data_IF_658642129124
#
_entry.id   IF_658642129124
#
_cell.length_a   1.000
_cell.length_b   1.000
_cell.length_c   1.000
_cell.angle_alpha   90.00
_cell.angle_beta   90.00
_cell.angle_gamma   90.00
#
_symmetry.space_group_name_H-M   'P 1'
#
loop_
_entity.id
_entity.type
_entity.pdbx_description
1 polymer ?
#
# COMPACT_ATOMS: atom_id res chain seq x y z
N UNK A 1 8.94 -2.03 10.47
CA UNK A 1 8.28 -3.01 11.35
C UNK A 1 6.89 -1.76 11.79
N UNK A 2 6.04 -0.84 11.35
CA UNK A 2 5.17 -0.49 12.26
C UNK A 2 4.34 1.48 12.01
N UNK A 3 3.48 1.26 11.04
CA UNK A 3 2.32 2.35 11.49
C UNK A 3 1.97 2.20 12.37
N UNK A 4 1.66 2.93 13.48
CA UNK A 4 0.92 2.65 14.01
C UNK A 4 -0.46 3.95 13.57
N UNK A 5 -1.58 3.27 13.54
CA UNK A 5 -2.90 4.02 13.44
C UNK A 5 -3.01 4.18 14.41
N UNK A 6 -3.76 5.55 15.48
CA UNK A 6 -4.53 5.78 16.98
C UNK A 6 -5.77 5.19 16.70
N UNK A 7 -6.16 4.40 17.54
CA UNK A 7 -7.33 3.86 17.95
C UNK A 7 -8.86 4.83 18.04
N UNK A 8 -8.56 5.71 17.27
CA UNK A 8 -9.61 6.94 16.65
C UNK A 8 -10.82 6.51 16.78
N UNK A 9 -11.63 6.79 18.00
CA UNK A 9 -13.37 6.51 17.78
C UNK A 9 -13.43 5.52 18.56
N UNK A 10 -12.39 4.69 19.29
CA UNK A 10 -12.93 3.35 20.09
C UNK A 10 -13.12 3.67 21.57
N UNK A 11 -13.92 2.75 21.92
CA UNK A 11 -14.38 2.96 23.64
C UNK A 11 -13.37 2.74 24.44
N UNK A 12 -13.13 3.14 25.62
CA UNK A 12 -12.04 2.43 26.24
C UNK A 12 -11.76 0.97 26.88
N UNK A 13 -13.25 0.39 26.11
CA UNK A 13 -13.26 -1.21 26.46
C UNK A 13 -12.48 -2.07 25.19
N UNK A 14 -13.33 -1.25 24.26
CA UNK A 14 -12.37 -1.79 22.97
C UNK A 14 -10.86 -1.87 22.85
N UNK A 15 -10.30 -0.49 23.37
CA UNK A 15 -9.03 -0.26 23.80
C UNK A 15 -8.31 -1.20 24.28
N UNK A 16 -9.40 -1.58 25.60
CA UNK A 16 -8.43 -2.89 26.67
C UNK A 16 -8.59 -4.08 25.87
N UNK A 17 -9.22 -4.43 25.49
CA UNK A 17 -9.11 -5.71 24.48
C UNK A 17 -8.07 -5.88 23.22
N UNK A 18 -8.03 -4.61 22.58
CA UNK A 18 -6.95 -4.23 21.83
C UNK A 18 -5.39 -4.13 22.36
N UNK A 19 -5.51 -4.11 23.48
CA UNK A 19 -4.47 -4.52 24.58
C UNK A 19 -3.35 -5.65 24.86
N UNK A 20 -4.96 -6.88 24.11
CA UNK A 20 -3.98 -7.72 23.82
C UNK A 20 -4.35 -8.50 23.01
N UNK A 21 -4.66 -7.81 21.86
CA UNK A 21 -4.22 -7.64 20.53
C UNK A 21 -3.07 -7.27 20.07
N UNK A 22 -1.87 -7.78 20.04
CA UNK A 22 -0.57 -6.51 20.30
C UNK A 22 -0.62 -5.98 19.20
N UNK A 23 -1.46 -6.25 18.20
CA UNK A 23 -1.26 -5.04 17.10
C UNK A 23 -2.00 -4.37 16.09
N UNK A 24 -2.46 -2.73 16.20
CA UNK A 24 -3.31 -2.88 15.40
C UNK A 24 -2.36 -1.84 14.15
N UNK A 25 -0.98 -2.04 14.33
CA UNK A 25 -0.39 -1.53 13.41
C UNK A 25 -0.49 -2.30 11.89
N UNK A 26 -0.20 -2.02 10.79
CA UNK A 26 -0.13 -2.67 9.34
C UNK A 26 2.03 -2.18 8.95
N UNK A 27 2.39 -3.43 8.67
CA UNK A 27 3.60 -3.08 7.77
C UNK A 27 3.04 -2.52 6.45
N UNK A 28 4.19 -1.63 6.05
CA UNK A 28 4.35 -0.84 5.45
C UNK A 28 5.29 -0.19 5.24
N UNK A 29 5.82 0.24 3.35
CA UNK A 29 6.87 0.35 3.37
C UNK A 29 6.42 2.36 2.84
N UNK A 30 7.69 2.89 3.64
CA UNK A 30 7.57 4.34 3.49
C UNK A 30 8.07 4.68 2.28
N UNK A 31 7.58 5.36 0.87
CA UNK A 31 8.20 5.59 0.12
C UNK A 31 8.05 7.21 -0.21
N UNK A 32 9.57 7.63 -0.55
CA UNK A 32 9.87 9.00 -0.47
C UNK A 32 10.20 9.30 -1.85
N UNK A 33 9.91 10.28 -2.97
CA UNK A 33 9.96 10.24 -4.03
C UNK A 33 9.29 11.49 -4.62
N UNK A 34 9.98 11.91 -6.02
CA UNK A 34 10.22 12.97 -6.26
C UNK A 34 9.10 13.31 -7.60
N UNK A 35 8.12 14.11 -7.24
CA UNK A 35 6.91 13.47 -7.98
C UNK A 35 7.07 14.46 -10.01
N UNK A 36 8.27 15.16 -9.76
CA UNK A 36 8.86 15.24 -11.22
C UNK A 36 9.64 14.31 -12.01
N UNK A 37 9.95 13.13 -11.00
CA UNK A 37 10.76 12.33 -11.97
C UNK A 37 9.45 10.68 -12.00
N UNK A 38 8.36 10.68 -11.15
CA UNK A 38 7.81 9.26 -10.78
C UNK A 38 6.33 9.96 -10.29
N UNK A 39 5.52 9.80 -11.41
CA UNK A 39 3.94 9.97 -10.71
C UNK A 39 3.46 9.27 -9.36
N UNK A 40 2.14 10.32 -8.42
CA UNK A 40 1.79 9.52 -7.67
C UNK A 40 0.89 8.15 -7.46
N UNK A 41 0.28 8.71 -9.20
CA UNK A 41 -0.51 7.61 -9.83
C UNK A 41 0.20 6.28 -10.25
N UNK A 42 1.28 6.07 -10.54
CA UNK A 42 2.47 5.23 -11.23
C UNK A 42 2.80 4.51 -9.71
N UNK A 43 3.06 4.78 -9.11
CA UNK A 43 3.50 4.74 -7.98
C UNK A 43 2.25 3.48 -6.85
N UNK A 44 0.85 4.11 -6.97
CA UNK A 44 -0.49 3.77 -6.67
C UNK A 44 -0.77 2.64 -7.50
N UNK A 45 -0.41 2.97 -8.91
CA UNK A 45 -0.93 1.56 -9.90
C UNK A 45 0.22 0.81 -9.53
N UNK A 46 1.23 0.41 -9.67
CA UNK A 46 2.45 -0.43 -9.23
C UNK A 46 1.93 -1.23 -8.04
N UNK A 47 1.67 -0.08 -6.81
CA UNK A 47 0.89 -1.04 -5.23
C UNK A 47 -0.66 -1.96 -5.57
N UNK A 48 -1.11 -1.67 -6.63
CA UNK A 48 -2.04 -2.85 -6.99
C UNK A 48 -1.89 -3.61 -7.50
N UNK A 49 -0.87 -3.93 -8.08
CA UNK A 49 -0.52 -4.57 -9.13
C UNK A 49 0.64 -5.72 -8.75
N UNK A 50 1.49 -5.38 -7.51
CA UNK A 50 2.61 -6.53 -7.02
C UNK A 50 2.03 -7.24 -5.47
N UNK A 51 0.62 -6.94 -5.49
CA UNK A 51 -0.14 -7.56 -4.35
C UNK A 51 -1.40 -8.28 -4.71
N UNK A 52 -2.18 -8.91 -3.79
CA UNK A 52 -3.13 -9.04 -4.04
C UNK A 52 -4.44 -8.41 -2.75
N UNK A 53 -4.63 -7.28 -3.30
CA UNK A 53 -5.85 -6.62 -2.42
C UNK A 53 -7.35 -6.71 -2.31
N UNK A 54 -7.44 -7.75 -2.61
CA UNK A 54 -8.70 -8.82 -1.99
C UNK A 54 -8.79 -9.72 -0.89
N UNK A 55 -7.94 -9.83 -0.32
CA UNK A 55 -6.81 -10.74 0.82
C UNK A 55 -7.25 -9.79 2.12
N UNK A 56 -8.33 -10.10 2.79
CA UNK A 56 -8.67 -9.06 3.92
C UNK A 56 -7.84 -10.13 5.25
N UNK A 57 -7.28 -8.79 5.96
CA UNK A 57 -6.14 -9.21 6.98
C UNK A 57 -5.06 -10.71 6.72
N UNK A 58 -4.76 -10.38 5.42
CA UNK A 58 -3.80 -11.51 5.12
C UNK A 58 -2.92 -10.69 3.93
N UNK A 59 -1.20 -11.49 3.61
CA UNK A 59 -1.20 -11.49 2.14
C UNK A 59 -0.54 -12.79 1.90
N UNK A 60 -1.30 -13.38 0.84
CA UNK A 60 -0.54 -15.06 0.55
C UNK A 60 -0.32 -15.88 2.28
N UNK A 61 0.54 -15.97 2.25
CA UNK A 61 0.71 -17.49 3.40
C UNK A 61 0.84 -16.67 5.30
N UNK A 62 1.12 -15.07 4.91
CA UNK A 62 1.03 -14.10 6.52
C UNK A 62 0.02 -13.72 6.61
N UNK A 63 -0.56 -14.01 7.63
CA UNK A 63 -1.98 -14.25 8.10
C UNK A 63 -2.09 -13.57 9.54
N UNK A 64 -2.98 -12.28 9.38
CA UNK A 64 -3.09 -11.31 10.68
C UNK A 64 -3.42 -9.85 10.06
N UNK A 65 -3.95 -9.18 11.43
CA UNK A 65 -4.09 -7.41 10.82
C UNK A 65 -3.23 -7.13 10.50
N UNK A 66 -1.94 -6.90 10.63
CA UNK A 66 -0.39 -6.46 10.33
C UNK A 66 -0.62 -6.47 8.86
N UNK A 67 -0.73 -7.53 8.17
CA UNK A 67 -0.45 -8.04 6.83
C UNK A 67 -2.05 -7.42 5.80
N UNK A 68 -2.54 -6.63 6.20
CA UNK A 68 -3.62 -5.66 5.70
C UNK A 68 -3.19 -4.94 4.26
N UNK A 69 -3.72 -4.86 2.95
CA UNK A 69 -3.21 -3.92 2.20
C UNK A 69 -4.08 -2.87 2.48
N UNK A 70 -2.78 -1.46 2.64
CA UNK A 70 -3.50 -0.40 2.87
C UNK A 70 -2.48 0.97 2.07
N UNK A 71 -2.98 2.17 1.79
CA UNK A 71 -2.27 3.16 1.93
C UNK A 71 -2.83 4.12 2.74
N UNK A 72 -1.78 4.71 2.82
CA UNK A 72 -1.48 5.94 3.89
C UNK A 72 -1.08 7.29 3.23
N UNK A 73 -2.03 7.82 2.88
CA UNK A 73 -1.65 9.57 2.42
C UNK A 73 -1.51 10.22 3.32
N UNK A 74 -0.81 11.47 2.64
CA UNK A 74 -0.01 13.00 3.59
C UNK A 74 -1.19 14.09 2.60
N UNK A 75 -1.97 13.76 1.56
CA UNK A 75 -2.44 14.65 0.83
C UNK A 75 -3.91 13.99 0.94
N UNK A 76 -4.39 15.39 0.50
CA UNK A 76 -5.86 15.14 -0.87
C UNK A 76 -5.15 14.61 -2.05
N UNK A 77 -5.01 14.83 -3.11
CA UNK A 77 -4.25 14.56 -3.87
C UNK A 77 -3.80 13.01 -4.41
N UNK A 78 -3.18 12.55 -3.05
CA UNK A 78 -2.84 11.04 -3.52
C UNK A 78 -3.95 10.13 -2.58
N UNK A 79 -4.99 10.45 -2.03
CA UNK A 79 -6.03 10.45 -1.54
C UNK A 79 -6.97 9.60 -3.05
N UNK A 80 -7.08 10.74 -3.70
CA UNK A 80 -7.97 11.17 -4.53
C UNK A 80 -7.72 9.68 -5.34
N UNK A 81 -6.18 9.97 -6.10
CA UNK A 81 -5.79 9.10 -6.73
C UNK A 81 -5.57 7.67 -6.57
N UNK A 82 -5.68 7.30 -5.05
CA UNK A 82 -5.64 5.72 -4.98
C UNK A 82 -7.17 5.23 -4.43
N UNK A 83 -8.58 6.15 -4.72
CA UNK A 83 -9.39 5.70 -4.99
C UNK A 83 -10.21 5.75 -6.14
N UNK A 84 -9.64 6.37 -6.87
CA UNK A 84 -9.89 6.70 -8.64
C UNK A 84 -8.92 5.16 -9.23
N UNK A 85 -7.57 5.08 -8.45
CA UNK A 85 -6.74 3.82 -9.61
C UNK A 85 -7.11 2.54 -9.06
N UNK A 86 -7.97 2.63 -7.48
CA UNK A 86 -8.87 1.51 -7.00
C UNK A 86 -10.06 0.85 -7.77
N UNK A 87 -10.68 2.03 -7.61
CA UNK A 87 -11.89 1.51 -8.41
C UNK A 87 -11.73 0.97 -10.06
N UNK A 88 -10.45 1.94 -10.77
CA UNK A 88 -10.42 1.39 -11.98
C UNK A 88 -9.56 -0.14 -12.09
N UNK A 89 -8.74 -0.53 -10.91
CA UNK A 89 -8.18 -1.99 -10.29
C UNK A 89 -9.67 -2.89 -10.26
N UNK A 90 -10.19 -2.01 -8.95
CA UNK A 90 -11.92 -3.43 -9.29
C UNK A 90 -12.00 -3.88 -10.06
N UNK A 91 -12.38 -3.07 -11.52
CA UNK A 91 -13.11 -3.46 -12.78
C UNK A 91 -12.28 -4.93 -13.44
N UNK A 92 -10.75 -4.59 -13.52
CA UNK A 92 -10.03 -5.43 -13.91
C UNK A 92 -9.68 -6.40 -13.29
N UNK A 93 -9.93 -6.35 -11.98
CA UNK A 93 -10.12 -7.57 -11.12
C UNK A 93 -11.14 -8.48 -11.15
N UNK A 94 -12.59 -7.98 -11.34
CA UNK A 94 -13.84 -8.54 -11.61
C UNK A 94 -13.53 -8.96 -12.69
N UNK A 95 -12.97 -8.43 -14.10
CA UNK A 95 -12.97 -9.19 -15.58
C UNK A 95 -12.46 -10.41 -15.42
N UNK A 96 -11.42 -10.82 -14.00
CA UNK A 96 -10.62 -11.72 -14.09
C UNK A 96 -11.40 -12.91 -12.96
N UNK A 97 -12.45 -12.01 -12.35
CA UNK A 97 -13.22 -13.57 -11.60
C UNK A 97 -12.67 -13.24 -9.93
N UNK A 98 -12.22 -12.23 -9.39
CA UNK A 98 -11.56 -11.89 -8.12
C UNK A 98 -12.44 -11.02 -7.44
N UNK A 99 -12.47 -10.50 -6.35
CA UNK A 99 -13.45 -10.24 -5.50
C UNK A 99 -13.42 -8.92 -5.08
N UNK A 100 -13.87 -8.42 -4.48
CA UNK A 100 -13.93 -7.05 -3.63
C UNK A 100 -12.69 -6.78 -3.27
N UNK A 101 -12.25 -5.20 -3.62
CA UNK A 101 -10.73 -4.48 -2.98
C UNK A 101 -10.89 -4.61 -1.36
N UNK A 102 -10.35 -4.87 -0.61
CA UNK A 102 -10.24 -4.68 1.08
C UNK A 102 -8.91 -3.47 1.51
N UNK A 103 -8.95 -3.75 0.51
CA UNK A 103 -7.49 -2.20 1.23
C UNK A 103 -7.70 -0.79 1.99
N UNK A 104 -7.09 -0.77 3.23
CA UNK A 104 -7.45 0.34 3.64
C UNK A 104 -7.29 1.87 3.30
N UNK A 105 -7.79 3.00 2.67
CA UNK A 105 -7.07 3.95 2.32
C UNK A 105 -7.66 5.15 3.39
N UNK A 106 -6.19 5.44 4.15
CA UNK A 106 -6.43 6.37 5.58
C UNK A 106 -5.65 7.76 5.45
N UNK A 107 -6.04 8.31 6.20
CA UNK A 107 -4.82 9.64 6.32
C UNK A 107 -3.64 8.97 7.59
N UNK A 108 -2.51 9.53 7.03
CA UNK A 108 -1.39 8.74 7.75
C UNK A 108 -1.10 9.71 9.06
N UNK A 109 -1.31 9.04 10.21
CA UNK A 109 -1.67 9.52 10.97
C UNK A 109 0.18 9.92 11.93
N UNK A 110 0.61 8.53 11.95
CA UNK A 110 2.24 8.36 12.42
C UNK A 110 2.72 7.33 11.23
N UNK A 111 3.93 7.38 11.48
CA UNK A 111 5.59 6.33 10.99
C UNK A 111 6.10 5.42 12.00
N UNK A 112 6.16 4.36 12.20
CA UNK A 112 7.20 3.83 13.14
C UNK A 112 8.18 3.53 12.17
N UNK A 113 9.33 3.37 12.30
CA UNK A 113 10.43 3.11 11.35
C UNK A 113 10.58 1.21 11.67
N UNK A 114 10.98 0.40 11.14
CA UNK A 114 10.97 -1.00 11.71
C UNK A 114 12.70 -0.80 12.27
N UNK A 115 13.35 -1.89 12.94
CA UNK A 115 14.48 -2.11 13.31
C UNK A 115 15.21 -1.92 12.22
N UNK A 116 16.67 -1.63 12.31
CA UNK A 116 17.54 -1.85 11.48
C UNK A 116 17.97 -2.62 10.50
N UNK A 117 17.87 -4.30 11.10
CA UNK A 117 17.51 -5.68 10.78
C UNK A 117 16.72 -5.95 9.49
N UNK A 118 15.41 -4.90 9.50
CA UNK A 118 14.90 -4.85 8.36
C UNK A 118 14.83 -4.27 7.47
N UNK A 119 15.34 -3.15 7.53
CA UNK A 119 15.78 -2.36 6.61
C UNK A 119 16.93 -2.60 5.96
N UNK A 120 16.63 -2.58 4.46
CA UNK A 120 17.38 -3.09 3.06
C UNK A 120 17.43 -4.33 3.17
N UNK A 121 16.51 -5.41 3.57
CA UNK A 121 16.99 -6.81 4.14
C UNK A 121 17.18 -7.62 3.12
N UNK A 122 16.43 -7.17 1.48
CA UNK A 122 17.19 -7.71 0.30
C UNK A 122 18.30 -7.83 -0.21
N UNK A 123 18.77 -6.36 0.21
CA UNK A 123 19.99 -6.14 -0.54
C UNK A 123 21.15 -6.58 0.40
N UNK A 124 20.40 -6.76 1.66
CA UNK A 124 21.80 -7.45 2.82
C UNK A 124 21.67 -9.14 2.74
N UNK A 125 20.04 -9.07 2.25
CA UNK A 125 20.27 -11.23 1.87
C UNK A 125 19.71 -11.17 0.56
N UNK A 126 20.02 -11.45 -0.26
CA UNK A 126 20.11 -11.25 -2.13
C UNK A 126 19.31 -12.39 -2.50
N UNK A 127 19.44 -14.03 -1.57
CA UNK A 127 18.43 -15.02 -1.44
C UNK A 127 17.37 -15.08 -0.35
N UNK A 128 16.95 -13.97 0.36
CA UNK A 128 15.76 -13.85 1.28
C UNK A 128 14.79 -13.80 0.73
N UNK A 129 13.55 -14.51 1.65
CA UNK A 129 11.89 -14.49 1.22
C UNK A 129 11.37 -13.33 0.79
N UNK A 130 11.10 -13.40 -0.69
CA UNK A 130 10.37 -12.39 -1.39
C UNK A 130 9.42 -13.25 -2.10
N UNK A 131 7.99 -13.98 -1.42
CA UNK A 131 7.28 -14.12 -2.55
C UNK A 131 6.81 -13.06 -3.26
N UNK A 132 6.02 -13.52 -4.44
CA UNK A 132 5.46 -12.76 -5.58
C UNK A 132 3.48 -13.32 -5.02
N UNK A 133 3.00 -12.19 -4.50
CA UNK A 133 1.33 -12.36 -4.17
C UNK A 133 0.86 -11.47 -5.17
N UNK A 134 1.52 -10.99 -5.81
CA UNK A 134 0.27 -10.39 -7.36
C UNK A 134 -0.48 -11.17 -7.82
N UNK A 135 -2.23 -10.53 -8.27
CA UNK A 135 -3.16 -11.20 -8.92
C UNK A 135 -2.56 -10.99 -10.16
N UNK A 136 -1.81 -10.70 -10.88
CA UNK A 136 -0.82 -11.02 -12.35
C UNK A 136 -1.78 -10.03 -12.90
N UNK A 137 -3.09 -9.41 -12.41
CA UNK A 137 -3.59 -8.43 -13.02
C UNK A 137 -3.03 -6.84 -13.39
N UNK A 138 -2.60 -6.59 -14.67
CA UNK A 138 -2.48 -5.41 -14.87
C UNK A 138 -2.97 -4.29 -15.72
N UNK A 139 -2.54 -3.45 -15.40
CA UNK A 139 -3.34 -1.97 -15.77
C UNK A 139 -2.80 -1.63 -17.37
N UNK A 140 -3.70 -1.81 -18.40
CA UNK A 140 -3.13 -1.41 -19.79
C UNK A 140 -3.18 -0.18 -20.15
N UNK A 141 -2.38 0.03 -21.17
CA UNK A 141 -2.76 1.43 -22.02
C UNK A 141 -4.14 2.09 -22.64
N UNK A 142 -5.01 0.50 -22.46
CA UNK A 142 -6.15 0.84 -23.29
C UNK A 142 -7.22 1.69 -21.76
N UNK A 143 -7.02 1.38 -20.55
CA UNK A 143 -7.76 1.23 -19.58
C UNK A 143 -6.89 2.93 -19.43
N UNK A 144 -6.21 3.49 -19.24
CA UNK A 144 -5.54 4.43 -18.83
C UNK A 144 -6.18 5.94 -19.69
N UNK A 145 -6.89 5.36 -20.80
CA UNK A 145 -8.19 6.21 -21.80
C UNK A 145 -9.10 6.91 -21.45
N UNK A 146 -9.81 6.46 -20.29
CA UNK A 146 -10.79 6.51 -19.89
C UNK A 146 -11.08 7.43 -18.70
N UNK A 147 -11.05 8.75 -19.17
CA UNK A 147 -10.97 9.73 -18.45
C UNK A 147 -10.76 9.91 -16.77
N UNK A 148 -9.45 10.10 -16.53
CA UNK A 148 -8.65 10.83 -15.52
C UNK A 148 -8.87 11.93 -15.82
N UNK A 149 -9.76 12.91 -15.83
CA UNK A 149 -9.88 13.95 -15.58
C UNK A 149 -9.36 15.30 -15.11
N UNK A 150 -8.57 16.33 -16.19
CA UNK A 150 -7.87 16.98 -15.78
C UNK A 150 -6.04 17.15 -15.28
N UNK A 151 -5.50 17.72 -16.08
CA UNK A 151 -3.83 17.74 -16.06
C UNK A 151 -4.19 18.68 -14.81
N UNK A 152 -3.74 17.81 -13.42
CA UNK A 152 -3.14 18.39 -12.46
C UNK A 152 -2.06 18.64 -12.49
N UNK A 153 -1.16 19.59 -12.26
CA UNK A 153 0.09 19.93 -12.38
C UNK A 153 0.85 19.17 -11.09
N UNK A 154 2.35 18.81 -11.43
CA UNK A 154 2.82 18.12 -10.05
C UNK A 154 3.22 18.82 -9.22
N UNK A 155 2.38 18.98 -8.25
CA UNK A 155 3.48 20.19 -7.11
C UNK A 155 4.66 19.61 -7.11
N UNK A 156 5.59 20.21 -7.50
CA UNK A 156 7.13 19.82 -7.97
C UNK A 156 7.75 19.88 -6.45
N UNK A 157 7.88 18.42 -5.85
CA UNK A 157 9.34 18.66 -5.17
C UNK A 157 9.12 17.17 -5.00
N UNK A 158 9.82 17.09 -3.58
CA UNK A 158 10.03 15.60 -2.48
C UNK A 158 8.50 15.02 -1.70
N UNK A 159 7.53 14.24 -1.86
CA UNK A 159 6.76 13.77 -1.29
C UNK A 159 6.36 12.46 -0.69
N UNK A 160 5.73 12.35 0.00
CA UNK A 160 5.66 10.94 0.98
C UNK A 160 4.52 9.87 0.42
N UNK A 161 4.80 8.87 0.54
CA UNK A 161 3.43 7.93 0.37
C UNK A 161 3.66 6.61 1.22
N UNK A 162 2.65 6.33 1.92
CA UNK A 162 3.23 4.94 2.97
C UNK A 162 2.02 4.12 2.22
N UNK A 163 2.15 3.06 1.91
CA UNK A 163 1.89 1.66 1.32
C UNK A 163 2.30 0.47 1.67
N UNK A 164 1.40 -0.81 1.86
CA UNK A 164 1.60 -2.32 2.35
C UNK A 164 0.10 -2.92 2.00
N UNK A 165 0.65 -4.14 2.08
CA UNK A 165 1.51 -4.99 3.00
C UNK A 165 2.79 -4.88 2.72
N UNK A 166 3.29 -4.56 3.67
CA UNK A 166 4.98 -4.91 3.67
C UNK A 166 5.15 -6.66 3.56
N UNK A 167 4.93 -7.26 2.44
CA UNK A 167 5.57 -8.70 2.50
C UNK A 167 7.25 -8.44 3.01
N UNK A 168 7.88 -9.26 4.24
CA UNK A 168 9.34 -9.92 4.68
C UNK A 168 10.00 -9.81 2.85
N UNK A 169 10.99 -8.68 2.73
CA UNK A 169 11.47 -9.18 2.05
C UNK A 169 10.71 -8.36 -0.09
N UNK A 170 9.67 -7.96 0.31
CA UNK A 170 8.69 -7.22 -0.83
C UNK A 170 9.59 -5.69 -1.09
N UNK A 171 10.86 -5.84 -1.76
CA UNK A 171 11.17 -4.71 -1.86
C UNK A 171 10.87 -3.53 -3.05
N UNK A 172 10.40 -3.18 -2.66
CA UNK A 172 9.50 -2.09 -3.54
C UNK A 172 11.16 -1.02 -4.14
N UNK A 173 11.91 -1.08 -3.56
CA UNK A 173 12.99 -1.03 -4.92
C UNK A 173 13.75 -1.78 -5.71
N UNK A 174 12.83 -2.89 -6.04
CA UNK A 174 13.17 -3.48 -7.35
C UNK A 174 12.50 -3.14 -8.51
N UNK A 175 12.06 -2.12 -8.10
CA UNK A 175 11.70 -1.08 -9.25
C UNK A 175 12.70 -0.51 -10.23
N UNK A 176 12.72 -0.96 -10.67
CA UNK A 176 14.34 -0.24 -11.65
C UNK A 176 13.43 0.44 -12.41
N UNK A 177 13.29 2.07 -12.11
CA UNK A 177 12.79 3.39 -12.97
C UNK A 177 13.88 3.68 -13.88
#
# INVERSE_FOLDING_TARGET
>A
FLTALKNIGLSEEEKAENKNSLVNHTETVKVVYDSNQVSTEDLVKNFWEIHDPTQLNRQGNDVGNNYRSAIYWTNEEQKNIAIETGRAYQKLLNAKGYGDIVTEIAYLEAFWPAENYHQDYLLRNPNGYCPDHSTGVKFTESVVNEQFGQDIEPLGGKEIIIIGPEVEGTCLFCLEF
#
